data_IF_303726350287
#
_entry.id   IF_303726350287
#
_cell.length_a   1.000
_cell.length_b   1.000
_cell.length_c   1.000
_cell.angle_alpha   90.00
_cell.angle_beta   90.00
_cell.angle_gamma   90.00
#
_symmetry.space_group_name_H-M   'P 1'
#
loop_
_entity.id
_entity.type
_entity.pdbx_description
1 polymer ?
#
# COMPACT_ATOMS: atom_id res chain seq x y z
N UNK A 1 -5.68 4.28 -23.56
CA UNK A 1 -5.87 3.21 -22.40
C UNK A 1 -7.28 2.13 -23.50
N UNK A 2 -8.07 2.91 -24.21
CA UNK A 2 -8.69 2.35 -24.35
C UNK A 2 -8.35 1.44 -25.98
N UNK A 3 -7.71 1.68 -26.96
CA UNK A 3 -7.10 1.04 -27.94
C UNK A 3 -6.20 -0.58 -27.49
N UNK A 4 -5.00 -0.21 -26.30
CA UNK A 4 -4.50 -1.86 -25.47
C UNK A 4 -5.55 -2.20 -25.02
N UNK A 5 -6.66 -1.88 -24.22
CA UNK A 5 -7.81 -2.83 -23.81
C UNK A 5 -8.36 -3.46 -24.83
N UNK A 6 -8.71 -2.96 -25.97
CA UNK A 6 -9.37 -3.55 -27.49
C UNK A 6 -8.82 -4.47 -27.61
N UNK A 7 -7.48 -4.40 -27.81
CA UNK A 7 -6.70 -5.34 -28.47
C UNK A 7 -6.68 -6.50 -27.52
N UNK A 8 -6.45 -6.48 -26.02
CA UNK A 8 -6.33 -7.72 -25.49
C UNK A 8 -7.57 -8.38 -25.61
N UNK A 9 -8.93 -7.48 -25.34
CA UNK A 9 -10.23 -8.49 -25.61
C UNK A 9 -10.21 -8.90 -26.63
N UNK A 10 -9.98 -8.90 -28.01
CA UNK A 10 -10.12 -9.28 -29.37
C UNK A 10 -8.99 -10.38 -29.25
N UNK A 11 -8.10 -10.18 -28.12
CA UNK A 11 -7.10 -11.60 -28.13
C UNK A 11 -8.02 -12.57 -27.03
N UNK A 12 -8.34 -12.03 -26.38
CA UNK A 12 -9.46 -12.93 -25.58
C UNK A 12 -10.00 -13.61 -26.28
N UNK A 13 -11.23 -13.14 -27.01
CA UNK A 13 -12.28 -13.82 -27.77
C UNK A 13 -11.72 -14.72 -28.61
N UNK A 14 -10.56 -14.80 -29.05
CA UNK A 14 -10.12 -15.30 -30.20
C UNK A 14 -9.38 -16.62 -29.13
N UNK A 15 -9.33 -16.69 -27.88
CA UNK A 15 -8.86 -17.98 -27.21
C UNK A 15 -7.89 -17.62 -26.06
N UNK A 16 -6.90 -16.22 -26.56
CA UNK A 16 -5.93 -16.04 -25.44
C UNK A 16 -5.66 -15.83 -24.26
N UNK A 17 -5.84 -17.10 -23.43
CA UNK A 17 -6.17 -17.28 -21.94
C UNK A 17 -4.95 -15.79 -21.32
N UNK A 18 -3.80 -15.55 -21.94
CA UNK A 18 -2.63 -14.64 -21.23
C UNK A 18 -3.76 -13.19 -21.14
N UNK A 19 -3.98 -13.05 -22.45
CA UNK A 19 -4.90 -11.52 -22.37
C UNK A 19 -6.30 -11.43 -21.20
N UNK A 20 -6.81 -12.81 -21.25
CA UNK A 20 -8.21 -12.72 -20.44
C UNK A 20 -7.83 -12.22 -19.37
N UNK A 21 -6.42 -13.23 -18.46
CA UNK A 21 -5.89 -13.00 -17.14
C UNK A 21 -5.45 -11.53 -17.14
N UNK A 22 -4.59 -11.10 -17.74
CA UNK A 22 -4.18 -9.72 -17.87
C UNK A 22 -5.74 -8.31 -17.60
N UNK A 23 -6.53 -8.64 -18.73
CA UNK A 23 -7.48 -7.73 -18.44
C UNK A 23 -8.37 -7.80 -16.91
N UNK A 24 -8.44 -9.14 -16.58
CA UNK A 24 -9.00 -9.30 -15.17
C UNK A 24 -8.33 -8.92 -14.06
N UNK A 25 -6.73 -8.85 -14.43
CA UNK A 25 -6.16 -8.53 -13.01
C UNK A 25 -6.01 -7.07 -13.11
N UNK A 26 -6.24 -5.94 -14.51
CA UNK A 26 -6.01 -5.04 -14.54
C UNK A 26 -6.92 -4.18 -14.17
N UNK A 27 -8.37 -4.73 -14.15
CA UNK A 27 -10.06 -4.26 -13.26
C UNK A 27 -10.10 -4.93 -12.07
N UNK A 28 -9.35 -6.06 -11.43
CA UNK A 28 -9.96 -6.24 -10.12
C UNK A 28 -8.45 -5.00 -9.42
N UNK A 29 -7.49 -5.12 -10.06
CA UNK A 29 -6.77 -4.19 -9.17
C UNK A 29 -7.22 -2.74 -9.49
N UNK A 30 -7.83 -2.06 -10.22
CA UNK A 30 -8.46 -0.67 -10.02
C UNK A 30 -9.78 -0.90 -8.97
N UNK A 31 -10.73 -1.65 -9.06
CA UNK A 31 -11.38 -2.02 -8.64
C UNK A 31 -11.06 -1.81 -6.36
N UNK A 32 -10.11 -2.59 -6.77
CA UNK A 32 -9.66 -2.55 -4.84
C UNK A 32 -8.94 -1.00 -5.25
N UNK A 33 -8.51 -0.35 -5.88
CA UNK A 33 -8.09 1.02 -5.68
C UNK A 33 -9.25 2.03 -5.48
N UNK A 34 -9.92 2.08 -5.83
CA UNK A 34 -11.50 2.84 -6.11
C UNK A 34 -12.32 1.85 -4.47
N UNK A 35 -12.48 0.93 -3.96
CA UNK A 35 -12.88 0.63 -2.93
C UNK A 35 -12.14 0.72 -1.59
N UNK A 36 -10.87 1.12 -1.63
CA UNK A 36 -10.10 0.80 -0.49
C UNK A 36 -11.25 1.78 0.63
N UNK A 37 -11.45 0.78 1.82
CA UNK A 37 -12.16 0.99 3.12
C UNK A 37 -10.82 1.47 3.95
N UNK A 38 -11.39 2.04 4.97
CA UNK A 38 -9.76 2.75 5.76
C UNK A 38 -9.74 3.89 6.01
N UNK A 39 -9.41 4.37 6.85
CA UNK A 39 -9.07 5.44 7.35
C UNK A 39 -7.75 6.37 6.53
N UNK A 40 -7.99 7.01 5.50
CA UNK A 40 -6.87 8.02 4.94
C UNK A 40 -5.60 8.28 6.51
N UNK A 41 -4.65 7.76 6.48
CA UNK A 41 -3.94 8.11 7.85
C UNK A 41 -3.02 9.62 7.53
N UNK A 42 -1.85 9.40 6.18
CA UNK A 42 -1.12 9.94 5.86
C UNK A 42 -1.32 10.45 4.28
N UNK A 43 -0.52 11.55 4.03
CA UNK A 43 -0.39 11.66 2.31
C UNK A 43 0.76 12.66 1.93
N UNK A 44 1.42 12.24 0.66
CA UNK A 44 2.52 12.96 -0.27
C UNK A 44 1.44 13.44 -1.19
N UNK A 45 2.57 14.62 -1.95
CA UNK A 45 2.01 14.75 -3.23
C UNK A 45 1.80 13.80 -4.67
N UNK A 46 2.42 12.75 -4.28
CA UNK A 46 2.38 11.24 -5.21
C UNK A 46 1.62 9.99 -4.48
N UNK A 47 1.57 10.03 -2.84
CA UNK A 47 0.83 8.80 -2.40
C UNK A 47 -0.04 9.21 -1.46
N UNK A 48 -0.78 7.99 -1.08
CA UNK A 48 -2.03 7.90 0.39
C UNK A 48 -1.52 7.07 0.85
N UNK A 49 -1.91 6.86 2.20
CA UNK A 49 -1.48 6.10 3.01
C UNK A 49 -2.57 5.43 3.97
N UNK A 50 -2.84 4.54 3.94
CA UNK A 50 -4.50 3.90 4.64
C UNK A 50 -3.37 3.35 5.95
N UNK A 51 -3.92 3.06 7.01
CA UNK A 51 -3.17 2.40 8.55
C UNK A 51 -4.57 2.19 9.27
N UNK A 52 -4.87 0.69 9.75
CA UNK A 52 -5.10 0.23 10.83
C UNK A 52 -4.19 -0.20 11.73
N UNK A 53 -4.56 -0.25 12.99
CA UNK A 53 -3.88 -1.21 13.67
C UNK A 53 -4.93 -2.16 13.87
N UNK A 54 -4.59 -3.62 13.94
CA UNK A 54 -5.27 -5.09 13.91
C UNK A 54 -4.71 -6.31 14.51
N UNK A 55 -5.85 -6.39 15.68
CA UNK A 55 -4.80 -8.58 16.35
C UNK A 55 -5.77 -9.30 15.72
N UNK A 56 -4.75 -10.04 15.39
CA UNK A 56 -5.20 -11.66 14.56
C UNK A 56 -3.94 -12.57 15.38
N UNK A 57 -5.23 -13.66 16.24
CA UNK A 57 -4.26 -14.66 17.07
C UNK A 57 -3.49 -14.23 18.36
N UNK A 58 -3.61 -13.24 18.85
CA UNK A 58 -2.97 -12.22 20.03
C UNK A 58 -1.71 -11.47 19.51
N UNK A 59 -1.51 -11.50 18.06
CA UNK A 59 -0.14 -10.80 17.57
C UNK A 59 -1.06 -9.37 16.76
N UNK A 60 -0.58 -8.15 16.68
CA UNK A 60 -0.74 -7.13 16.24
C UNK A 60 0.15 -6.37 15.59
N UNK A 61 -0.81 -5.74 14.56
CA UNK A 61 0.06 -5.58 13.26
C UNK A 61 -0.81 -4.09 12.77
N UNK A 62 0.08 -3.21 12.19
CA UNK A 62 0.03 -1.79 11.25
C UNK A 62 -0.56 -2.63 10.14
N UNK A 63 -1.76 -2.41 9.96
CA UNK A 63 -1.66 -2.72 8.24
C UNK A 63 -2.32 -1.69 7.71
N UNK A 64 -1.48 -1.47 6.78
CA UNK A 64 -1.08 -0.27 5.63
C UNK A 64 -1.19 -0.87 4.20
N UNK A 65 -1.90 0.94 3.62
CA UNK A 65 -2.47 0.60 1.91
C UNK A 65 -1.70 1.89 1.54
N UNK A 66 -1.00 1.58 0.69
CA UNK A 66 0.13 2.23 0.26
C UNK A 66 -0.72 2.35 -1.60
N UNK A 67 -1.27 3.95 -1.85
CA UNK A 67 -2.00 4.41 -2.68
C UNK A 67 -1.67 4.79 -4.13
N UNK A 68 -0.52 4.91 -5.22
CA UNK A 68 0.08 6.49 -5.98
C UNK A 68 1.11 5.42 -6.35
N UNK A 69 2.23 6.59 -7.03
CA UNK A 69 3.42 6.12 -7.16
C UNK A 69 4.52 5.22 -6.64
N UNK A 70 4.24 4.91 -5.64
CA UNK A 70 5.06 3.72 -4.68
C UNK A 70 4.74 2.16 -5.70
N UNK A 71 6.04 1.88 -5.92
CA UNK A 71 5.89 0.40 -6.39
C UNK A 71 6.99 -0.43 -6.18
N UNK A 72 6.74 -1.33 -5.28
CA UNK A 72 7.70 -2.23 -5.06
C UNK A 72 7.89 -3.69 -5.24
N UNK A 73 8.88 -4.29 -5.63
CA UNK A 73 9.02 -5.68 -5.87
C UNK A 73 10.14 -6.49 -5.33
N UNK A 74 10.16 -7.08 -4.03
CA UNK A 74 10.86 -7.37 -2.88
C UNK A 74 10.88 -8.92 -2.79
N UNK A 75 12.38 -9.14 -2.13
CA UNK A 75 12.14 -10.47 -0.84
C UNK A 75 12.84 -10.12 -0.23
N UNK A 76 12.86 -9.46 0.19
CA UNK A 76 13.52 -8.96 1.70
C UNK A 76 12.92 -8.00 2.56
N UNK A 77 11.36 -7.81 2.15
CA UNK A 77 10.86 -7.32 3.17
C UNK A 77 10.42 -5.28 3.15
N UNK A 78 10.52 -5.25 3.72
CA UNK A 78 9.90 -3.39 3.48
C UNK A 78 9.93 -2.99 5.47
N UNK A 79 9.81 -1.40 5.90
CA UNK A 79 10.54 -1.03 7.31
C UNK A 79 9.34 0.11 7.32
N UNK A 80 8.64 0.58 7.78
CA UNK A 80 7.42 1.82 8.27
C UNK A 80 8.02 2.37 9.42
N UNK A 81 8.72 3.68 9.01
CA UNK A 81 9.19 4.69 9.94
C UNK A 81 8.02 5.62 10.06
N UNK A 82 7.56 4.96 11.73
CA UNK A 82 6.58 7.12 12.46
C UNK A 82 7.39 7.65 13.05
N UNK A 83 7.79 9.01 12.94
CA UNK A 83 8.31 9.58 13.33
C UNK A 83 7.61 10.85 14.13
N UNK A 84 7.78 11.17 15.56
CA UNK A 84 6.81 11.79 16.09
C UNK A 84 7.44 13.31 17.09
N UNK A 85 6.69 14.13 17.53
CA UNK A 85 7.70 15.27 18.11
C UNK A 85 8.77 14.26 19.61
N UNK A 86 8.47 13.60 20.32
CA UNK A 86 8.87 12.62 21.12
C UNK A 86 9.34 11.42 20.76
N UNK A 87 9.12 10.62 19.81
CA UNK A 87 9.62 9.25 19.63
C UNK A 87 9.74 9.25 18.29
N UNK A 88 10.11 7.89 18.11
CA UNK A 88 10.51 7.15 16.43
C UNK A 88 10.46 5.55 16.81
N UNK A 89 9.74 5.84 15.68
CA UNK A 89 8.93 3.86 15.68
C UNK A 89 9.34 3.79 14.73
N UNK A 90 10.14 2.02 15.04
CA UNK A 90 10.71 1.61 13.34
C UNK A 90 10.03 -0.14 13.52
N UNK A 91 8.94 -0.01 12.36
CA UNK A 91 8.72 -1.17 12.22
C UNK A 91 9.08 -2.14 11.02
N UNK A 92 8.90 -3.65 11.08
CA UNK A 92 9.41 -4.07 10.09
C UNK A 92 8.25 -5.34 9.55
N UNK A 93 8.31 -5.04 8.47
CA UNK A 93 7.33 -6.40 7.77
C UNK A 93 6.59 -7.49 8.41
N UNK A 94 5.32 -8.30 8.31
CA UNK A 94 5.92 -9.74 8.66
C UNK A 94 6.04 -10.44 7.50
N UNK A 95 5.52 -9.93 6.10
CA UNK A 95 6.57 -10.65 5.09
C UNK A 95 7.34 -9.87 4.56
N UNK A 96 8.31 -10.80 3.79
CA UNK A 96 9.72 -10.61 3.37
C UNK A 96 9.50 -10.74 1.69
N UNK A 97 8.15 -11.20 1.36
CA UNK A 97 8.12 -11.20 -0.55
C UNK A 97 6.69 -10.02 -0.17
N UNK A 98 7.23 -9.34 -0.69
CA UNK A 98 5.80 -7.71 -1.40
C UNK A 98 6.15 -7.47 -2.22
N UNK A 99 5.20 -7.15 -3.36
CA UNK A 99 4.68 -6.75 -4.59
C UNK A 99 3.54 -5.95 -4.42
N UNK A 100 3.97 -4.89 -5.28
CA UNK A 100 2.74 -3.81 -5.52
C UNK A 100 1.89 -4.32 -7.11
N UNK A 101 0.48 -4.06 -6.54
CA UNK A 101 -0.47 -3.77 -8.74
C UNK A 101 -0.51 -2.69 -8.65
N UNK A 102 -0.58 -2.82 -9.75
CA UNK A 102 -0.31 -1.76 -10.92
C UNK A 102 -2.02 -1.57 -11.60
N UNK A 103 -2.29 -0.23 -11.81
CA UNK A 103 -3.74 -0.49 -12.47
C UNK A 103 -3.38 0.67 -13.22
N UNK A 104 -3.92 -0.03 -14.84
CA UNK A 104 -3.17 0.76 -15.96
C UNK A 104 -4.84 1.55 -16.49
N UNK A 105 -5.79 1.65 -15.46
CA UNK A 105 -6.65 2.61 -15.55
C UNK A 105 -6.64 3.94 -15.07
N UNK A 106 -5.70 3.97 -13.71
CA UNK A 106 -5.58 5.15 -13.13
C UNK A 106 -4.22 6.05 -13.23
N UNK A 107 -3.18 4.67 -13.72
CA UNK A 107 -1.67 4.42 -13.32
C UNK A 107 -1.58 4.93 -11.77
N UNK A 108 -2.26 3.78 -11.37
CA UNK A 108 -1.86 4.35 -9.89
C UNK A 108 -1.42 2.63 -9.32
N UNK A 109 -0.22 2.26 -8.55
CA UNK A 109 0.35 1.43 -7.91
C UNK A 109 -0.61 1.24 -6.18
N UNK A 110 -1.25 -0.38 -5.89
CA UNK A 110 -1.58 -0.30 -4.84
C UNK A 110 -0.57 -1.14 -4.16
N UNK A 111 -0.15 -0.95 -2.74
CA UNK A 111 0.89 -1.61 -2.00
C UNK A 111 -0.07 -2.26 -0.67
N UNK A 112 0.16 -3.18 -0.44
CA UNK A 112 -0.38 -3.54 1.20
C UNK A 112 0.34 -4.35 1.64
N UNK A 113 0.86 -4.11 2.76
CA UNK A 113 2.12 -4.46 3.77
C UNK A 113 1.17 -4.14 5.17
N UNK A 114 1.20 -5.38 5.72
CA UNK A 114 1.37 -5.65 6.91
C UNK A 114 2.24 -5.24 8.09
N UNK A 115 2.89 -4.50 8.71
CA UNK A 115 4.27 -4.71 10.26
C UNK A 115 3.77 -4.67 11.51
N UNK A 116 4.65 -5.91 12.14
CA UNK A 116 4.43 -5.96 13.29
C UNK A 116 4.45 -4.89 14.01
N UNK A 117 3.67 -4.78 15.30
CA UNK A 117 3.77 -3.91 16.22
C UNK A 117 3.39 -4.59 17.70
N UNK A 118 4.74 -4.03 18.62
CA UNK A 118 4.11 -4.36 20.02
C UNK A 118 3.14 -3.64 20.58
N UNK A 119 2.20 -4.57 21.71
CA UNK A 119 1.00 -4.16 22.31
C UNK A 119 1.52 -2.94 22.82
N UNK A 120 2.85 -2.72 23.55
CA UNK A 120 3.17 -1.49 23.89
C UNK A 120 3.32 -0.36 23.48
N UNK A 121 3.40 -0.55 21.93
CA UNK A 121 3.54 0.90 21.24
C UNK A 121 2.53 1.48 20.67
N UNK A 122 1.30 0.88 20.83
CA UNK A 122 0.49 1.12 19.69
C UNK A 122 0.15 2.24 20.20
N UNK A 123 -0.12 2.47 21.39
CA UNK A 123 -0.81 3.97 21.95
C UNK A 123 0.43 5.16 21.39
N UNK A 124 1.62 4.74 20.79
CA UNK A 124 1.98 5.81 19.74
C UNK A 124 1.61 6.04 18.25
N UNK A 125 0.19 5.60 17.92
CA UNK A 125 -0.11 5.82 16.63
C UNK A 125 -1.32 6.56 17.00
N UNK A 126 -1.01 7.75 17.29
CA UNK A 126 -1.79 8.85 17.72
C UNK A 126 -1.79 9.59 16.14
N UNK A 127 -2.62 10.54 15.85
CA UNK A 127 -2.70 11.03 14.82
C UNK A 127 -1.68 12.62 15.00
N UNK A 128 -2.27 13.02 16.07
CA UNK A 128 -1.73 14.54 16.62
C UNK A 128 -0.28 14.45 16.99
N UNK A 129 0.23 13.35 17.49
CA UNK A 129 1.50 13.21 17.78
C UNK A 129 2.82 12.93 17.15
N UNK A 130 2.19 12.30 15.48
CA UNK A 130 2.93 11.88 14.20
C UNK A 130 3.18 13.37 13.21
N UNK A 131 4.19 13.16 13.02
CA UNK A 131 4.96 14.54 11.98
C UNK A 131 5.11 13.95 10.82
N UNK A 132 5.52 12.53 10.54
CA UNK A 132 5.79 11.54 9.40
C UNK A 132 5.97 10.19 9.34
N UNK A 133 5.38 9.67 8.25
CA UNK A 133 5.21 8.18 7.80
C UNK A 133 6.42 7.87 7.05
N UNK A 134 7.28 6.94 6.94
CA UNK A 134 7.70 6.46 5.68
C UNK A 134 7.44 5.42 5.76
N UNK A 135 7.63 4.50 3.98
CA UNK A 135 8.00 3.24 4.08
C UNK A 135 8.96 2.81 3.33
N UNK A 136 10.13 2.32 3.68
CA UNK A 136 11.18 1.94 2.56
C UNK A 136 11.41 0.55 2.11
N UNK A 137 11.81 0.49 1.37
CA UNK A 137 12.35 -1.36 0.64
C UNK A 137 13.98 -1.08 -0.28
N UNK A 138 14.67 -1.62 0.09
CA UNK A 138 16.08 -1.52 -0.15
C UNK A 138 16.03 0.00 -0.78
N UNK A 139 16.14 0.76 -1.67
CA UNK A 139 16.08 2.07 -2.71
C UNK A 139 14.90 2.93 -2.74
N UNK A 140 14.08 2.60 -2.41
CA UNK A 140 12.86 3.24 -2.70
C UNK A 140 11.78 3.42 -1.49
N UNK A 141 11.64 4.54 -1.46
CA UNK A 141 10.99 4.74 0.20
C UNK A 141 9.55 6.21 -0.74
N UNK A 142 8.89 5.48 0.05
CA UNK A 142 7.16 6.27 0.29
C UNK A 142 7.65 7.76 1.58
N UNK A 143 7.75 8.72 1.39
CA UNK A 143 7.43 9.76 2.96
C UNK A 143 5.98 10.43 2.78
N UNK A 144 5.57 10.56 3.78
CA UNK A 144 4.14 10.72 3.77
C UNK A 144 4.71 12.37 5.30
N UNK A 145 4.25 13.16 4.44
CA UNK A 145 5.12 14.45 5.22
C UNK A 145 3.38 15.05 5.74
N UNK A 146 1.93 14.80 5.05
CA UNK A 146 0.92 15.71 5.97
C UNK A 146 -0.17 14.21 6.72
N UNK A 147 0.12 14.23 7.43
CA UNK A 147 -0.85 13.66 8.56
C UNK A 147 -2.57 14.18 8.97
N UNK A 148 -3.10 13.45 8.25
CA UNK A 148 -4.55 13.68 8.71
C UNK A 148 -5.09 13.52 10.09
N UNK A 149 -5.49 14.63 10.12
CA UNK A 149 -5.71 15.07 11.83
C UNK A 149 -7.06 15.45 11.60
N UNK A 150 -8.51 14.94 11.99
CA UNK A 150 -9.47 15.87 12.54
C UNK A 150 -9.66 16.75 13.72
#
# INVERSE_FOLDING_TARGET
MGLKRSILKVQAALGNVKAMEKLHVDTYTEDVIIKVEGTLFAKSQLNEIYMDVVELAGYYYVKTIVIGSFHIKTWKGANLLIAGQNFELNLVSDMQEIESDFSNVSNKSITQIDFIIEENNINKIERSQIDTISISSKKKVAHFDEVIVD
#
